data_IF_358279858451
#
_entry.id   IF_358279858451
#
_cell.length_a   1.000
_cell.length_b   1.000
_cell.length_c   1.000
_cell.angle_alpha   90.00
_cell.angle_beta   90.00
_cell.angle_gamma   90.00
#
_symmetry.space_group_name_H-M   'P 1'
#
loop_
_entity.id
_entity.type
_entity.pdbx_description
1 polymer ?
#
# COMPACT_ATOMS: atom_id res chain seq x y z
N UNK A 1 -29.71 -7.24 -11.49
CA UNK A 1 -28.67 -6.56 -10.55
C UNK A 1 -27.66 -7.71 -10.14
N UNK A 2 -26.42 -7.49 -10.01
CA UNK A 2 -25.43 -8.02 -9.06
C UNK A 2 -24.25 -7.67 -9.43
N UNK A 3 -24.04 -6.60 -8.28
CA UNK A 3 -22.59 -5.80 -8.32
C UNK A 3 -21.75 -6.88 -7.77
N UNK A 4 -20.35 -6.79 -8.02
CA UNK A 4 -19.20 -7.29 -7.90
C UNK A 4 -19.38 -8.08 -6.03
N UNK A 5 -19.70 -7.14 -5.53
CA UNK A 5 -19.82 -7.33 -4.04
C UNK A 5 -21.11 -8.09 -3.74
N UNK A 6 -22.10 -8.12 -3.97
CA UNK A 6 -23.13 -9.12 -4.51
C UNK A 6 -23.03 -10.75 -4.49
N UNK A 7 -22.23 -10.94 -6.10
CA UNK A 7 -21.47 -11.85 -5.90
C UNK A 7 -20.51 -12.42 -4.97
N UNK A 8 -19.94 -11.31 -4.65
CA UNK A 8 -19.03 -12.02 -2.72
C UNK A 8 -19.83 -12.53 -1.85
N UNK A 9 -20.87 -12.00 -1.77
CA UNK A 9 -21.69 -12.33 -0.80
C UNK A 9 -21.94 -13.89 -0.77
N UNK A 10 -22.82 -13.98 -2.16
CA UNK A 10 -23.75 -15.01 -2.79
C UNK A 10 -22.57 -16.26 -2.65
N UNK A 11 -21.11 -16.44 -3.06
CA UNK A 11 -19.87 -17.17 -3.08
C UNK A 11 -19.37 -17.48 -1.92
N UNK A 12 -19.65 -16.66 -0.92
CA UNK A 12 -19.21 -16.94 0.57
C UNK A 12 -20.13 -17.07 1.71
N UNK A 13 -21.64 -17.25 1.35
CA UNK A 13 -22.72 -17.45 2.34
C UNK A 13 -23.12 -16.24 3.32
N UNK A 14 -22.29 -15.05 2.71
CA UNK A 14 -22.86 -13.88 3.40
C UNK A 14 -23.68 -13.51 2.69
N UNK A 15 -24.20 -11.72 3.95
CA UNK A 15 -25.43 -11.23 2.71
C UNK A 15 -24.43 -9.84 2.75
N UNK A 16 -24.61 -9.13 1.65
CA UNK A 16 -24.16 -7.45 1.63
C UNK A 16 -25.30 -6.62 2.12
N UNK A 17 -24.10 -5.86 2.95
CA UNK A 17 -25.29 -4.71 3.49
C UNK A 17 -24.84 -3.14 2.69
N UNK A 18 -25.88 -2.37 1.77
CA UNK A 18 -24.85 -1.48 1.56
C UNK A 18 -24.88 0.16 2.48
N UNK A 19 -23.35 0.07 2.37
CA UNK A 19 -22.96 1.44 3.52
C UNK A 19 -22.51 2.35 2.90
N UNK A 20 -22.25 3.73 3.32
CA UNK A 20 -21.44 4.52 3.06
C UNK A 20 -19.93 4.09 2.97
N UNK A 21 -19.82 4.93 1.73
CA UNK A 21 -18.44 4.69 1.18
C UNK A 21 -17.40 5.79 1.19
N UNK A 22 -15.85 5.80 1.52
CA UNK A 22 -15.19 6.31 1.38
C UNK A 22 -13.84 6.19 1.52
N UNK A 23 -12.81 7.20 1.17
CA UNK A 23 -11.68 6.87 1.60
C UNK A 23 -11.04 7.04 2.74
N UNK A 24 -10.40 6.17 3.33
CA UNK A 24 -9.54 6.40 4.87
C UNK A 24 -8.65 7.77 4.25
N UNK A 25 -8.17 7.81 3.41
CA UNK A 25 -6.79 8.85 3.23
C UNK A 25 -7.20 10.06 2.79
N UNK A 26 -8.22 10.26 2.33
CA UNK A 26 -8.59 11.54 2.18
C UNK A 26 -9.09 12.98 3.63
N UNK A 27 -9.28 12.11 4.45
CA UNK A 27 -9.50 12.81 5.65
C UNK A 27 -8.34 12.72 6.59
N UNK A 28 -7.41 14.10 6.33
CA UNK A 28 -7.25 14.07 7.66
C UNK A 28 -7.53 14.95 8.82
N UNK A 29 -8.78 14.82 9.37
CA UNK A 29 -8.97 15.11 10.37
C UNK A 29 -8.22 15.96 10.93
N UNK A 30 -7.50 17.19 10.98
CA UNK A 30 -7.04 18.16 12.20
C UNK A 30 -6.51 18.25 13.31
N UNK A 31 -6.05 16.56 13.90
CA UNK A 31 -5.69 16.55 15.27
C UNK A 31 -5.25 17.66 15.93
N UNK A 32 -5.89 18.37 16.99
CA UNK A 32 -4.77 19.05 18.14
C UNK A 32 -4.07 18.49 18.76
N UNK A 33 -3.21 17.73 17.90
CA UNK A 33 -1.93 17.58 18.82
C UNK A 33 -1.32 18.16 20.10
N UNK A 34 -1.96 18.42 21.55
CA UNK A 34 -1.18 18.84 22.59
C UNK A 34 0.25 18.40 22.37
N UNK A 35 0.79 19.06 22.66
CA UNK A 35 2.39 19.01 22.86
C UNK A 35 2.85 18.92 23.93
N UNK A 36 2.51 17.94 24.90
CA UNK A 36 2.87 18.05 26.43
C UNK A 36 4.01 16.93 26.19
N UNK A 37 4.88 17.21 25.66
CA UNK A 37 6.18 16.36 25.64
C UNK A 37 7.01 17.10 25.98
N UNK A 38 7.24 16.75 27.10
CA UNK A 38 8.77 16.38 27.66
C UNK A 38 9.94 16.66 27.15
N UNK A 39 10.77 17.41 26.88
CA UNK A 39 11.76 17.49 26.11
C UNK A 39 12.94 16.48 26.64
N UNK A 40 12.98 15.61 25.29
CA UNK A 40 13.46 14.48 25.51
C UNK A 40 15.37 14.93 25.60
N UNK A 41 15.92 15.58 26.51
CA UNK A 41 17.11 15.36 26.96
C UNK A 41 17.77 14.31 26.22
N UNK A 42 18.28 13.94 25.11
CA UNK A 42 19.41 13.13 24.35
C UNK A 42 20.43 12.79 25.43
N UNK A 43 20.67 12.09 26.14
CA UNK A 43 21.70 11.65 27.00
C UNK A 43 23.19 11.57 26.41
N UNK A 44 23.19 10.62 25.46
CA UNK A 44 23.87 10.35 24.61
C UNK A 44 24.18 10.25 23.35
N UNK A 45 24.64 11.01 22.07
CA UNK A 45 24.64 11.10 20.86
C UNK A 45 25.43 9.42 20.46
N UNK A 46 24.55 9.08 19.04
CA UNK A 46 24.96 7.74 18.63
C UNK A 46 26.29 8.01 17.74
N UNK A 47 26.98 9.38 17.38
CA UNK A 47 27.83 9.65 16.70
C UNK A 47 29.04 9.70 17.49
N UNK A 48 30.34 9.25 16.79
CA UNK A 48 31.73 8.99 17.50
C UNK A 48 32.56 10.11 17.72
N UNK A 49 32.42 11.07 16.53
CA UNK A 49 32.95 12.25 16.92
C UNK A 49 31.84 13.59 16.76
N UNK A 50 32.31 14.04 18.03
CA UNK A 50 31.15 15.55 18.96
C UNK A 50 31.70 16.61 17.80
N UNK A 51 31.13 17.13 17.04
CA UNK A 51 31.64 18.04 15.75
C UNK A 51 30.67 19.32 16.68
N UNK A 52 31.78 20.40 17.13
CA UNK A 52 31.82 21.48 17.59
C UNK A 52 31.87 23.22 16.96
N UNK A 53 31.93 22.52 15.79
CA UNK A 53 32.43 23.90 14.77
C UNK A 53 31.82 23.27 13.37
N UNK A 54 31.58 24.06 12.08
CA UNK A 54 30.80 23.77 11.28
C UNK A 54 32.35 23.55 10.60
N UNK A 55 32.08 22.01 9.85
CA UNK A 55 33.17 21.38 9.13
C UNK A 55 32.55 21.91 7.75
N UNK A 56 33.54 22.63 6.92
CA UNK A 56 33.63 22.73 5.89
C UNK A 56 33.18 21.15 4.99
N UNK A 57 32.56 21.09 4.15
CA UNK A 57 32.40 19.52 2.89
C UNK A 57 32.70 20.16 1.63
N UNK A 58 33.51 21.13 1.46
CA UNK A 58 33.64 21.93 -0.07
C UNK A 58 34.70 20.49 -0.84
N UNK A 59 35.77 20.34 -0.21
CA UNK A 59 36.33 19.08 -0.84
C UNK A 59 35.67 17.86 -1.20
N UNK A 60 34.94 17.14 -0.12
CA UNK A 60 34.03 16.07 -0.53
C UNK A 60 33.15 16.36 -1.57
N UNK A 61 32.84 17.46 -1.70
CA UNK A 61 31.51 17.68 -2.63
C UNK A 61 32.56 18.10 -3.92
N UNK A 62 33.74 18.37 -3.47
CA UNK A 62 34.02 18.47 -5.43
C UNK A 62 34.39 17.29 -5.60
N UNK A 63 35.09 16.07 -4.64
CA UNK A 63 35.42 14.93 -4.91
C UNK A 63 34.24 13.86 -5.50
N UNK A 64 33.19 14.24 -4.88
CA UNK A 64 31.82 13.64 -5.66
C UNK A 64 31.52 13.83 -6.96
N UNK A 65 31.17 15.44 -7.22
CA UNK A 65 30.47 15.76 -8.35
C UNK A 65 31.64 15.04 -9.45
N UNK A 66 30.50 14.86 -10.08
CA UNK A 66 30.53 13.88 -11.50
C UNK A 66 31.04 12.45 -11.35
N UNK A 67 31.04 11.83 -10.11
CA UNK A 67 31.25 10.71 -9.71
C UNK A 67 29.99 9.93 -10.00
N UNK A 68 29.73 8.30 -10.61
CA UNK A 68 28.59 7.98 -10.50
C UNK A 68 27.93 7.69 -9.12
N UNK A 69 26.71 8.40 -9.48
CA UNK A 69 25.84 7.93 -7.59
C UNK A 69 25.77 6.50 -6.84
N UNK A 70 25.89 6.46 -6.12
CA UNK A 70 26.33 5.41 -4.88
C UNK A 70 24.80 4.82 -5.17
N UNK A 71 24.01 5.45 -4.86
CA UNK A 71 22.38 4.91 -4.75
C UNK A 71 21.80 5.50 -5.92
N UNK A 72 21.68 3.99 -6.67
CA UNK A 72 21.43 3.70 -8.35
C UNK A 72 19.62 3.39 -8.58
N UNK A 73 19.07 2.61 -7.56
CA UNK A 73 17.51 2.43 -7.63
C UNK A 73 17.04 3.03 -6.32
N UNK A 74 15.69 3.06 -6.57
CA UNK A 74 14.70 3.78 -5.42
C UNK A 74 13.51 3.13 -5.49
N UNK A 75 12.95 2.60 -4.41
CA UNK A 75 11.87 1.72 -4.39
C UNK A 75 11.11 2.51 -3.13
N UNK A 76 9.56 2.73 -3.95
CA UNK A 76 8.87 3.24 -3.03
C UNK A 76 7.26 2.60 -3.39
N UNK A 77 6.79 2.52 -1.85
CA UNK A 77 5.03 2.52 -2.18
C UNK A 77 4.25 3.05 -1.78
N UNK A 78 3.32 3.18 -2.17
CA UNK A 78 1.86 3.61 -1.95
C UNK A 78 0.57 2.80 -1.87
N UNK A 79 -0.31 3.20 -1.09
CA UNK A 79 -1.77 2.97 -1.00
C UNK A 79 -2.55 3.76 -0.44
N UNK A 80 -3.41 3.96 -1.12
CA UNK A 80 -5.01 4.20 -0.93
C UNK A 80 -5.92 3.06 -0.28
N UNK A 81 -6.78 3.28 0.82
CA UNK A 81 -7.68 2.34 1.35
C UNK A 81 -8.89 3.04 0.99
N UNK A 82 -10.44 2.14 0.90
CA UNK A 82 -11.58 2.46 0.90
C UNK A 82 -12.17 1.54 1.41
N UNK A 83 -13.40 2.28 2.33
CA UNK A 83 -14.51 1.32 2.34
C UNK A 83 -15.36 1.41 1.60
N UNK A 84 -15.79 0.01 1.11
CA UNK A 84 -16.62 0.08 -0.23
C UNK A 84 -17.80 -0.77 0.17
N UNK A 85 -18.27 -1.70 1.22
CA UNK A 85 -19.68 -2.05 1.80
C UNK A 85 -18.99 -2.54 2.84
N UNK A 86 -20.35 -2.92 3.64
CA UNK A 86 -20.41 -3.98 4.97
C UNK A 86 -21.02 -5.29 4.67
N UNK A 87 -20.68 -6.39 4.81
CA UNK A 87 -20.87 -8.13 4.86
C UNK A 87 -21.21 -8.32 6.06
N UNK A 88 -22.27 -9.00 6.26
CA UNK A 88 -23.20 -9.95 7.33
C UNK A 88 -22.37 -11.67 7.22
N UNK A 89 -22.32 -11.72 8.47
CA UNK A 89 -21.88 -13.56 9.08
C UNK A 89 -22.78 -13.43 10.22
N UNK A 90 -23.81 -14.39 10.56
CA UNK A 90 -24.04 -14.83 11.68
C UNK A 90 -24.44 -13.78 12.31
N UNK A 91 -25.40 -12.58 11.68
CA UNK A 91 -25.99 -11.61 12.66
C UNK A 91 -24.95 -10.40 12.86
N UNK A 92 -23.47 -11.02 12.45
CA UNK A 92 -22.45 -9.82 12.77
C UNK A 92 -22.07 -9.22 11.50
N UNK A 93 -22.28 -7.72 11.28
CA UNK A 93 -21.45 -6.92 10.19
C UNK A 93 -20.40 -6.45 10.28
N UNK A 94 -19.22 -6.72 9.26
CA UNK A 94 -17.93 -7.00 8.72
C UNK A 94 -17.50 -5.61 7.31
N UNK A 95 -16.65 -4.88 8.10
CA UNK A 95 -16.53 -3.83 6.68
C UNK A 95 -15.58 -4.56 5.62
N UNK A 96 -16.08 -4.37 4.13
CA UNK A 96 -15.30 -4.43 2.81
C UNK A 96 -14.48 -3.57 2.31
N UNK A 97 -13.41 -3.52 2.88
CA UNK A 97 -12.15 -2.33 2.23
C UNK A 97 -11.61 -2.87 0.85
N UNK A 98 -11.13 -2.00 0.05
CA UNK A 98 -10.42 -1.65 -1.26
C UNK A 98 -9.16 -1.20 -0.80
N UNK A 99 -8.46 -2.00 -1.31
CA UNK A 99 -6.84 -1.15 -1.54
C UNK A 99 -6.60 -1.05 -2.92
N UNK A 100 -5.56 0.10 -3.06
CA UNK A 100 -5.28 0.39 -4.31
C UNK A 100 -3.77 0.61 -3.94
N UNK A 101 -2.85 -0.41 -4.45
CA UNK A 101 -1.24 -0.67 -3.75
C UNK A 101 -0.70 -0.09 -5.07
N UNK A 102 0.22 0.94 -5.10
CA UNK A 102 1.64 1.49 -5.99
C UNK A 102 2.84 1.27 -5.61
N UNK A 103 3.55 0.23 -6.56
CA UNK A 103 4.96 -0.07 -5.87
C UNK A 103 5.42 0.23 -7.62
N UNK A 104 6.76 1.12 -6.78
CA UNK A 104 7.59 2.40 -8.02
C UNK A 104 8.87 1.45 -7.69
N UNK A 105 9.82 1.81 -8.93
CA UNK A 105 11.10 1.62 -8.81
C UNK A 105 11.44 2.81 -9.50
N UNK A 106 12.35 3.80 -9.25
CA UNK A 106 13.15 4.56 -9.91
C UNK A 106 14.94 4.01 -10.00
N UNK A 107 15.08 4.32 -11.47
CA UNK A 107 16.58 4.48 -11.79
C UNK A 107 17.16 5.86 -11.49
N UNK A 108 18.56 6.38 -11.09
CA UNK A 108 18.96 7.86 -11.22
C UNK A 108 20.46 7.28 -11.75
N UNK A 109 20.26 7.54 -13.18
CA UNK A 109 21.30 7.48 -13.64
C UNK A 109 22.17 8.64 -13.93
N UNK A 110 22.00 10.35 -13.67
CA UNK A 110 22.88 11.02 -13.32
C UNK A 110 22.78 11.61 -11.84
N UNK A 111 23.04 12.67 -11.27
CA UNK A 111 23.10 13.34 -10.52
C UNK A 111 21.53 14.01 -10.17
N UNK A 112 21.05 14.16 -11.39
CA UNK A 112 19.68 14.74 -11.35
C UNK A 112 18.61 14.72 -12.19
N UNK A 113 18.96 13.28 -13.04
CA UNK A 113 18.10 12.59 -13.97
C UNK A 113 17.55 11.21 -13.23
N UNK A 114 16.45 11.49 -13.19
CA UNK A 114 15.59 10.10 -12.29
C UNK A 114 14.42 9.64 -13.57
N UNK A 115 14.21 8.41 -13.47
CA UNK A 115 13.60 7.91 -14.45
C UNK A 115 13.06 7.05 -13.93
N UNK A 116 11.35 6.06 -14.46
CA UNK A 116 10.77 5.20 -13.74
C UNK A 116 11.10 3.73 -14.29
N UNK A 117 11.76 3.11 -13.69
CA UNK A 117 12.46 1.76 -13.82
C UNK A 117 10.97 1.05 -14.40
N UNK A 118 10.33 0.90 -13.12
CA UNK A 118 9.41 -0.46 -13.25
C UNK A 118 7.93 0.40 -12.04
N UNK A 119 6.75 0.68 -12.90
CA UNK A 119 5.85 1.05 -11.56
C UNK A 119 4.68 0.14 -11.88
N UNK A 120 4.49 -1.00 -11.18
CA UNK A 120 2.99 -1.75 -11.00
C UNK A 120 1.83 -1.39 -9.87
N UNK A 121 0.35 -0.95 -10.66
CA UNK A 121 -0.80 -1.05 -9.79
C UNK A 121 -1.29 -2.35 -9.32
N UNK A 122 -1.19 -2.23 -8.24
CA UNK A 122 -2.43 -4.18 -7.61
C UNK A 122 -3.58 -3.52 -7.10
N UNK A 123 -4.51 -3.99 -7.56
CA UNK A 123 -6.18 -4.19 -6.56
C UNK A 123 -6.71 -5.00 -6.00
N UNK A 124 -6.50 -4.82 -4.64
CA UNK A 124 -6.75 -5.82 -3.68
C UNK A 124 -8.28 -5.77 -2.59
N UNK A 125 -8.87 -6.54 -2.09
CA UNK A 125 -9.93 -6.70 -1.51
C UNK A 125 -9.45 -7.02 0.09
N UNK A 126 -10.09 -6.84 0.83
CA UNK A 126 -10.05 -7.46 2.03
C UNK A 126 -11.00 -7.78 3.13
N UNK A 127 -11.56 -8.81 3.45
CA UNK A 127 -12.58 -9.81 3.84
C UNK A 127 -12.04 -10.44 5.23
N UNK A 128 -13.20 -10.55 6.03
CA UNK A 128 -12.98 -11.47 7.28
C UNK A 128 -12.52 -12.28 6.69
N UNK A 129 -11.81 -13.26 7.73
CA UNK A 129 -11.90 -14.82 7.43
C UNK A 129 -13.27 -15.93 7.42
N UNK A 130 -14.33 -15.62 8.64
CA UNK A 130 -15.86 -15.67 8.07
C UNK A 130 -15.95 -16.35 6.72
N UNK A 131 -15.63 -14.90 6.02
CA UNK A 131 -15.90 -15.40 4.20
C UNK A 131 -15.59 -16.70 4.15
N UNK A 132 -14.46 -17.25 5.20
CA UNK A 132 -14.11 -19.42 4.10
C UNK A 132 -14.82 -19.86 5.93
N UNK A 133 -15.57 -20.23 5.89
CA UNK A 133 -17.23 -21.21 6.54
C UNK A 133 -16.25 -22.47 6.53
N UNK A 134 -15.43 -22.77 5.15
CA UNK A 134 -16.14 -24.37 4.95
C UNK A 134 -14.57 -24.64 4.71
N UNK A 135 -13.41 -23.47 4.53
CA UNK A 135 -11.90 -24.56 4.37
C UNK A 135 -10.54 -24.48 5.02
N UNK A 136 -10.16 -25.82 5.45
CA UNK A 136 -9.13 -25.13 6.38
C UNK A 136 -7.87 -24.32 5.94
N UNK A 137 -8.11 -24.15 4.85
CA UNK A 137 -6.60 -23.49 3.31
C UNK A 137 -7.46 -22.38 3.08
N UNK A 138 -7.25 -21.20 3.77
CA UNK A 138 -7.79 -19.60 3.43
C UNK A 138 -6.76 -19.55 1.95
N UNK A 139 -5.45 -19.54 1.95
CA UNK A 139 -4.97 -19.01 0.60
C UNK A 139 -5.77 -20.03 -0.59
N UNK A 140 -5.72 -21.18 -0.67
CA UNK A 140 -6.79 -21.70 -1.65
C UNK A 140 -7.93 -21.13 -1.95
N UNK A 141 -8.81 -20.88 -1.29
CA UNK A 141 -9.82 -20.33 -1.32
C UNK A 141 -9.86 -19.01 -1.74
N UNK A 142 -9.49 -17.99 -0.98
CA UNK A 142 -8.96 -16.88 -1.85
C UNK A 142 -8.24 -16.62 -3.14
N UNK A 143 -7.65 -17.65 -3.19
CA UNK A 143 -7.08 -17.50 -4.69
C UNK A 143 -8.36 -17.77 -5.71
N UNK A 144 -9.00 -19.00 -5.35
CA UNK A 144 -10.05 -19.59 -6.28
C UNK A 144 -10.90 -18.34 -6.47
N UNK A 145 -11.70 -17.26 -5.28
CA UNK A 145 -12.07 -16.42 -5.00
C UNK A 145 -12.15 -15.27 -6.04
N UNK A 146 -10.70 -14.85 -6.34
CA UNK A 146 -10.15 -14.04 -6.39
C UNK A 146 -10.44 -14.14 -8.48
N UNK A 147 -10.09 -15.67 -8.79
CA UNK A 147 -10.33 -16.20 -10.10
C UNK A 147 -12.10 -16.32 -10.65
N UNK A 148 -12.46 -16.38 -9.84
CA UNK A 148 -14.63 -16.56 -10.26
C UNK A 148 -14.51 -14.85 -10.04
N UNK A 149 -14.03 -13.82 -9.78
CA UNK A 149 -14.17 -12.48 -9.67
C UNK A 149 -13.89 -11.99 -10.46
N UNK A 150 -12.59 -11.86 -11.22
CA UNK A 150 -11.96 -11.51 -12.14
C UNK A 150 -12.32 -12.16 -13.42
N UNK A 151 -13.57 -13.59 -13.76
CA UNK A 151 -14.33 -13.67 -14.58
C UNK A 151 -15.44 -13.14 -14.79
N UNK A 152 -15.69 -12.63 -14.03
CA UNK A 152 -16.75 -11.37 -14.03
C UNK A 152 -16.80 -10.49 -15.57
N UNK A 153 -18.30 -10.84 -16.30
CA UNK A 153 -18.17 -9.72 -17.34
C UNK A 153 -17.84 -8.42 -17.04
N UNK A 154 -18.65 -7.96 -15.55
CA UNK A 154 -18.48 -6.86 -15.06
C UNK A 154 -17.17 -5.83 -14.98
N UNK A 155 -16.47 -6.66 -14.31
CA UNK A 155 -14.93 -6.36 -14.29
C UNK A 155 -14.00 -6.41 -15.61
N UNK A 156 -14.45 -7.73 -16.40
CA UNK A 156 -13.76 -7.44 -17.88
C UNK A 156 -13.99 -6.14 -18.95
N UNK A 157 -15.84 -6.01 -18.54
CA UNK A 157 -15.91 -4.74 -19.03
C UNK A 157 -15.54 -3.55 -18.80
N UNK A 158 -15.24 -3.37 -17.27
CA UNK A 158 -14.47 -1.76 -16.76
C UNK A 158 -12.77 -1.93 -16.90
N UNK A 159 -12.31 -2.87 -17.34
CA UNK A 159 -10.64 -3.48 -17.52
C UNK A 159 -10.17 -3.42 -16.13
N UNK A 160 -10.46 -3.65 -14.89
CA UNK A 160 -10.06 -4.52 -13.75
C UNK A 160 -10.23 -5.54 -13.39
N UNK A 161 -8.68 -5.55 -12.71
CA UNK A 161 -8.06 -7.31 -12.31
C UNK A 161 -7.98 -6.61 -10.78
N UNK A 162 -8.79 -7.35 -9.91
CA UNK A 162 -8.31 -7.46 -8.47
C UNK A 162 -7.35 -8.87 -8.56
N UNK A 163 -6.18 -8.50 -8.01
CA UNK A 163 -4.78 -8.80 -7.84
C UNK A 163 -5.24 -9.99 -7.01
N UNK A 164 -6.04 -9.39 -5.45
CA UNK A 164 -5.45 -10.36 -4.24
C UNK A 164 -6.78 -10.43 -3.46
N UNK A 165 -7.25 -11.04 -2.87
CA UNK A 165 -8.44 -11.06 -1.69
C UNK A 165 -7.59 -11.47 -0.32
N UNK A 166 -7.53 -10.73 0.26
CA UNK A 166 -7.22 -10.64 1.51
C UNK A 166 -7.45 -10.92 2.65
N UNK A 167 -7.71 -12.45 3.37
CA UNK A 167 -8.62 -12.40 4.90
C UNK A 167 -7.84 -11.33 5.55
N UNK A 168 -8.65 -10.76 6.93
CA UNK A 168 -8.36 -9.90 8.12
C UNK A 168 -9.16 -11.27 8.75
N UNK A 169 -8.29 -10.99 10.42
CA UNK A 169 -8.88 -11.18 11.76
C UNK A 169 -9.96 -10.99 12.07
N UNK A 170 -11.02 -11.49 12.29
CA UNK A 170 -12.61 -11.39 12.40
C UNK A 170 -12.85 -11.78 13.86
N UNK A 171 -11.85 -11.66 14.50
CA UNK A 171 -11.37 -12.41 16.27
C UNK A 171 -12.26 -10.84 17.24
N UNK A 172 -12.93 -10.68 18.21
CA UNK A 172 -13.76 -9.80 18.51
C UNK A 172 -12.53 -8.54 18.86
N UNK A 173 -13.25 -7.68 18.73
CA UNK A 173 -12.67 -6.11 19.24
C UNK A 173 -11.77 -5.82 20.58
N UNK A 174 -10.92 -5.27 20.87
CA UNK A 174 -10.49 -5.43 22.42
C UNK A 174 -10.33 -3.64 22.40
N UNK A 175 -11.06 -3.01 23.43
CA UNK A 175 -10.61 -1.91 23.25
C UNK A 175 -11.21 -0.99 22.40
N UNK A 176 -10.11 0.03 21.94
CA UNK A 176 -10.74 0.98 20.51
C UNK A 176 -10.91 0.34 19.46
N UNK A 177 -10.18 -0.67 19.02
CA UNK A 177 -9.80 -1.36 17.71
C UNK A 177 -11.02 -1.57 16.99
N UNK A 178 -10.77 -0.86 15.49
CA UNK A 178 -12.27 -0.81 14.11
C UNK A 178 -11.53 -2.06 13.81
N UNK A 179 -12.49 -2.87 13.63
CA UNK A 179 -12.38 -4.04 12.11
C UNK A 179 -12.07 -3.29 10.68
N UNK A 180 -12.30 -2.09 10.23
CA UNK A 180 -12.06 -1.35 9.03
C UNK A 180 -9.78 -0.79 9.63
N UNK A 181 -9.39 -0.70 10.47
CA UNK A 181 -7.76 -0.97 10.95
C UNK A 181 -7.56 -2.08 10.89
N UNK A 182 -7.60 -3.44 10.82
CA UNK A 182 -7.14 -4.51 10.48
C UNK A 182 -7.60 -5.01 9.40
N UNK A 183 -8.68 -4.94 8.50
CA UNK A 183 -8.56 -4.57 6.95
C UNK A 183 -7.45 -3.91 6.15
N UNK A 184 -7.20 -2.11 6.50
CA UNK A 184 -6.19 -1.79 6.20
C UNK A 184 -4.75 -1.98 6.53
N UNK A 185 -4.69 -2.99 7.84
CA UNK A 185 -3.54 -3.44 7.84
C UNK A 185 -2.95 -4.52 7.20
N UNK A 186 -4.05 -5.38 6.63
CA UNK A 186 -3.70 -6.20 5.72
C UNK A 186 -3.24 -6.04 4.35
N UNK A 187 -4.14 -4.57 4.10
CA UNK A 187 -3.07 -3.66 2.85
C UNK A 187 -2.27 -3.58 2.44
N UNK A 188 -2.03 -2.97 4.18
CA UNK A 188 -0.39 -2.51 4.25
C UNK A 188 0.76 -3.57 4.21
N UNK A 189 0.11 -4.73 4.81
CA UNK A 189 1.15 -6.26 4.77
C UNK A 189 1.70 -6.13 3.52
N UNK A 190 0.29 -6.64 2.66
CA UNK A 190 0.33 -6.66 1.08
C UNK A 190 1.33 -5.63 0.30
N UNK A 191 1.05 -4.65 0.76
CA UNK A 191 2.15 -3.04 -0.10
C UNK A 191 3.63 -3.59 0.17
N UNK A 192 4.01 -3.96 1.58
CA UNK A 192 5.02 -4.75 1.61
C UNK A 192 6.14 -5.71 1.30
N UNK A 193 4.78 -6.51 0.90
CA UNK A 193 5.26 -8.08 0.37
C UNK A 193 5.34 -7.68 -1.29
N UNK A 194 4.59 -6.54 -1.83
CA UNK A 194 5.07 -6.16 -3.36
C UNK A 194 6.30 -5.57 -3.20
N UNK A 195 6.73 -4.84 -2.49
CA UNK A 195 7.91 -3.98 -2.36
C UNK A 195 9.27 -4.95 -2.14
N UNK A 196 9.12 -6.48 -1.35
CA UNK A 196 10.18 -7.41 -1.01
C UNK A 196 9.86 -7.73 -2.74
N UNK A 197 8.69 -8.32 -3.18
CA UNK A 197 8.98 -8.88 -4.58
C UNK A 197 9.57 -8.37 -6.08
N UNK A 198 9.36 -7.10 -5.52
CA UNK A 198 10.55 -5.73 -6.43
C UNK A 198 11.59 -5.89 -6.43
N UNK A 199 12.06 -5.81 -4.98
CA UNK A 199 13.54 -5.74 -4.13
C UNK A 199 14.20 -7.55 -5.31
N UNK A 200 13.44 -7.95 -4.85
CA UNK A 200 13.77 -9.99 -5.17
C UNK A 200 14.17 -9.71 -7.06
N UNK A 201 13.07 -9.37 -7.64
CA UNK A 201 13.43 -9.09 -9.04
C UNK A 201 14.61 -7.51 -9.50
N UNK A 202 14.49 -7.07 -9.09
CA UNK A 202 15.84 -6.25 -9.40
C UNK A 202 17.25 -6.98 -9.10
N UNK A 203 17.46 -7.92 -7.75
CA UNK A 203 18.76 -9.13 -7.41
C UNK A 203 18.98 -9.99 -8.63
N UNK A 204 17.62 -10.44 -9.11
CA UNK A 204 17.41 -11.33 -9.89
C UNK A 204 17.78 -11.09 -11.55
N UNK A 205 17.39 -9.67 -11.63
CA UNK A 205 17.57 -9.02 -13.21
C UNK A 205 19.47 -8.84 -13.00
N UNK A 206 20.25 -9.08 -11.93
CA UNK A 206 21.46 -8.57 -11.30
C UNK A 206 22.11 -6.96 -11.41
N UNK A 207 20.72 -6.18 -11.36
CA UNK A 207 20.55 -4.58 -11.27
C UNK A 207 21.75 -4.22 -10.30
N UNK A 208 21.43 -5.23 -8.76
CA UNK A 208 22.06 -4.79 -7.85
C UNK A 208 23.26 -5.52 -7.61
N UNK A 209 24.20 -4.82 -7.80
CA UNK A 209 25.35 -5.39 -7.49
C UNK A 209 26.63 -4.83 -6.55
N UNK A 210 27.47 -4.89 -5.71
CA UNK A 210 28.63 -4.56 -4.76
C UNK A 210 28.81 -2.86 -5.15
N UNK A 211 28.31 -2.05 -6.44
CA UNK A 211 28.70 -1.05 -6.53
C UNK A 211 27.48 -0.33 -6.77
N UNK A 212 26.15 -0.89 -7.14
CA UNK A 212 24.71 -0.47 -6.79
C UNK A 212 24.19 -0.46 -6.03
N UNK A 213 23.87 0.44 -5.16
CA UNK A 213 23.13 0.31 -3.68
C UNK A 213 21.80 0.62 -4.13
N UNK A 214 20.76 -0.22 -3.13
CA UNK A 214 19.46 -0.03 -3.20
C UNK A 214 18.98 0.72 -2.35
N UNK A 215 18.43 1.87 -2.22
CA UNK A 215 17.57 2.55 -0.82
C UNK A 215 16.11 2.44 -0.86
N UNK A 216 15.58 1.37 0.26
CA UNK A 216 13.60 1.61 0.36
C UNK A 216 13.97 2.72 1.48
N UNK A 217 12.55 3.33 1.27
CA UNK A 217 12.32 4.62 2.15
C UNK A 217 12.88 5.60 2.66
N UNK A 218 12.98 6.82 1.67
CA UNK A 218 13.33 8.26 2.27
C UNK A 218 13.77 9.11 1.29
N UNK A 219 12.81 9.80 0.76
CA UNK A 219 13.32 10.73 -0.18
C UNK A 219 11.80 11.26 -0.50
N UNK A 220 11.14 11.61 0.50
CA UNK A 220 9.89 12.69 0.39
C UNK A 220 9.79 14.08 -0.15
N UNK A 221 11.37 14.70 0.05
CA UNK A 221 11.58 15.75 0.27
C UNK A 221 12.19 15.94 -1.31
N UNK A 222 12.79 14.96 -1.98
CA UNK A 222 13.54 14.86 -3.26
C UNK A 222 12.45 14.63 -4.35
N UNK A 223 11.72 13.77 -4.35
CA UNK A 223 10.71 12.77 -5.14
C UNK A 223 9.27 13.71 -5.42
N UNK A 224 9.17 14.61 -4.98
CA UNK A 224 8.00 15.28 -5.47
C UNK A 224 7.15 14.60 -6.71
N UNK A 225 7.70 15.34 -7.80
CA UNK A 225 7.14 14.31 -9.21
C UNK A 225 6.90 13.05 -8.91
N UNK A 226 8.06 11.89 -7.98
CA UNK A 226 7.73 10.31 -8.23
C UNK A 226 6.61 10.31 -7.31
N UNK A 227 6.47 10.38 -6.23
CA UNK A 227 5.59 10.40 -5.09
C UNK A 227 4.07 10.86 -5.97
N UNK A 228 4.38 12.05 -6.80
CA UNK A 228 3.41 12.54 -7.46
C UNK A 228 2.68 11.85 -8.75
N UNK A 229 3.54 10.86 -9.48
CA UNK A 229 3.44 9.84 -9.95
C UNK A 229 2.56 8.66 -10.06
N UNK A 230 2.74 8.34 -8.54
CA UNK A 230 2.69 7.50 -7.30
C UNK A 230 1.41 7.49 -7.01
N UNK A 231 0.96 8.74 -6.38
CA UNK A 231 -0.38 9.37 -6.05
C UNK A 231 -1.03 9.89 -6.79
N UNK A 232 -1.16 9.95 -8.27
CA UNK A 232 -1.73 10.17 -9.40
C UNK A 232 -1.91 9.28 -10.22
N UNK A 233 -1.97 7.87 -8.88
CA UNK A 233 -3.14 7.02 -9.47
C UNK A 233 -4.49 7.60 -9.10
N UNK A 234 -5.54 7.70 -10.00
CA UNK A 234 -6.76 8.81 -9.99
C UNK A 234 -7.05 7.93 -8.64
N UNK A 235 -7.94 8.83 -7.55
CA UNK A 235 -8.54 8.50 -6.31
C UNK A 235 -9.93 7.95 -6.61
N UNK A 236 -10.51 8.35 -7.87
CA UNK A 236 -12.47 7.46 -7.81
C UNK A 236 -12.20 6.93 -8.99
N UNK A 237 -10.96 6.22 -9.18
CA UNK A 237 -10.89 4.83 -10.38
C UNK A 237 -11.30 3.51 -9.79
N UNK A 238 -11.07 3.21 -8.24
CA UNK A 238 -11.10 1.91 -7.85
C UNK A 238 -12.71 1.59 -7.13
N UNK A 239 -13.07 3.22 -6.50
CA UNK A 239 -14.79 3.22 -5.92
C UNK A 239 -15.51 3.40 -6.58
N UNK A 240 -15.58 3.70 -7.59
CA UNK A 240 -16.36 4.22 -8.67
C UNK A 240 -16.33 2.67 -9.76
N UNK A 241 -15.59 2.44 -9.90
CA UNK A 241 -15.80 0.60 -10.83
C UNK A 241 -15.79 -0.41 -10.18
N UNK A 242 -15.49 -0.41 -9.08
CA UNK A 242 -15.92 -1.59 -7.99
C UNK A 242 -17.30 -1.77 -7.37
N UNK A 243 -17.58 -0.10 -7.18
CA UNK A 243 -19.21 -0.42 -6.73
C UNK A 243 -20.18 -0.36 -7.26
N UNK A 244 -19.79 0.21 -8.96
CA UNK A 244 -20.74 1.00 -9.65
C UNK A 244 -21.53 1.86 -9.29
N UNK A 245 -20.95 3.24 -8.58
CA UNK A 245 -21.15 4.35 -8.00
C UNK A 245 -20.49 5.49 -8.38
N UNK A 246 -21.08 6.04 -9.33
CA UNK A 246 -19.74 7.46 -10.08
C UNK A 246 -20.39 8.30 -8.28
N UNK A 247 -19.35 9.11 -7.79
CA UNK A 247 -19.58 10.17 -7.37
C UNK A 247 -19.18 11.51 -8.00
#
# INVERSE_FOLDING_TARGET
>A
MNGILDYIAQETNGKNYKSFKFCFDSIKIPEIIYDDKREIKVKRYGETDKIQKPKSLEKLSKDIVGKEPLFKYFLDGSRRTYKVDDIAYDKKLYPIIAGQIGVGICVRETTDDFKAYKNSIYLVLSLPNRANAKTQNDKLFYNNLTKKVNNLKILNNKGINITNILPYDDSPLKGSDKYEDKGIAKIQDEMIALEKKAVFELVKDKRLNQNTFFRHRDIGHFFGHFLDILKMIPPYIVVCKITNTIY
#
